data_IF_075036788475
#
_entry.id   IF_075036788475
#
_cell.length_a   1.000
_cell.length_b   1.000
_cell.length_c   1.000
_cell.angle_alpha   90.00
_cell.angle_beta   90.00
_cell.angle_gamma   90.00
#
_symmetry.space_group_name_H-M   'P 1'
#
loop_
_entity.id
_entity.type
_entity.pdbx_description
1 polymer ?
#
# COMPACT_ATOMS: atom_id res chain seq x y z
N UNK A 1 -15.05 -16.45 -14.97
CA UNK A 1 -15.47 -15.75 -13.82
C UNK A 1 -15.26 -14.06 -14.28
N UNK A 2 -16.66 -13.49 -14.64
CA UNK A 2 -16.91 -12.83 -15.63
C UNK A 2 -16.28 -10.98 -14.54
N UNK A 3 -16.32 -10.37 -15.41
CA UNK A 3 -16.52 -8.98 -14.49
C UNK A 3 -16.77 -8.30 -13.80
N UNK A 4 -17.74 -8.82 -13.70
CA UNK A 4 -19.33 -8.32 -12.18
C UNK A 4 -18.32 -8.66 -10.87
N UNK A 5 -17.51 -9.48 -10.53
CA UNK A 5 -16.52 -9.70 -10.04
C UNK A 5 -15.54 -8.64 -8.87
N UNK A 6 -14.70 -7.88 -10.25
CA UNK A 6 -13.84 -6.63 -10.00
C UNK A 6 -14.49 -5.59 -9.53
N UNK A 7 -15.82 -5.60 -9.85
CA UNK A 7 -16.47 -3.92 -9.57
C UNK A 7 -17.09 -4.05 -8.57
N UNK A 8 -17.72 -4.89 -7.59
CA UNK A 8 -17.84 -5.32 -5.93
C UNK A 8 -16.86 -5.41 -5.55
N UNK A 9 -15.47 -5.75 -5.83
CA UNK A 9 -14.17 -5.40 -4.57
C UNK A 9 -13.79 -4.65 -4.73
N UNK A 10 -13.49 -4.06 -5.79
CA UNK A 10 -13.70 -1.97 -5.76
C UNK A 10 -14.68 -1.33 -4.53
N UNK A 11 -15.97 -1.44 -5.10
CA UNK A 11 -16.55 -0.74 -3.89
C UNK A 11 -16.02 -1.58 -2.31
N UNK A 12 -15.84 -2.65 -2.07
CA UNK A 12 -15.61 -3.44 -1.13
C UNK A 12 -14.37 -2.43 -0.45
N UNK A 13 -13.61 -2.33 -1.17
CA UNK A 13 -12.20 -1.83 -0.80
C UNK A 13 -12.50 -0.40 -0.45
N UNK A 14 -13.15 0.51 -1.12
CA UNK A 14 -13.88 1.51 -1.06
C UNK A 14 -14.48 2.42 0.62
N UNK A 15 -15.47 0.48 0.99
CA UNK A 15 -16.04 0.89 1.47
C UNK A 15 -15.21 0.91 3.06
N UNK A 16 -14.24 0.10 3.21
CA UNK A 16 -13.35 -0.50 4.21
C UNK A 16 -12.13 0.51 4.52
N UNK A 17 -11.63 1.61 3.37
CA UNK A 17 -10.92 2.92 3.35
C UNK A 17 -11.90 3.61 4.37
N UNK A 18 -13.18 3.64 4.37
CA UNK A 18 -14.32 5.08 4.67
C UNK A 18 -14.89 4.28 6.15
N UNK A 19 -13.90 3.32 6.97
CA UNK A 19 -13.72 3.10 8.24
C UNK A 19 -12.69 3.63 9.16
N UNK A 20 -11.66 4.38 8.31
CA UNK A 20 -10.61 5.53 8.51
C UNK A 20 -11.39 6.59 9.10
N UNK A 21 -11.82 7.18 10.29
CA UNK A 21 -12.41 8.54 10.33
C UNK A 21 -11.68 9.30 9.73
N UNK A 22 -12.54 9.89 8.88
CA UNK A 22 -12.10 10.82 7.50
C UNK A 22 -11.38 11.98 8.36
N UNK A 23 -11.72 12.51 9.53
CA UNK A 23 -11.01 13.39 10.38
C UNK A 23 -9.67 13.67 10.67
N UNK A 24 -9.10 11.83 10.71
CA UNK A 24 -7.50 11.98 11.22
C UNK A 24 -7.04 12.28 9.51
N UNK A 25 -7.62 12.23 8.40
CA UNK A 25 -6.59 12.26 7.42
C UNK A 25 -6.09 13.76 7.27
N UNK A 26 -4.88 14.11 6.75
CA UNK A 26 -4.39 15.51 6.72
C UNK A 26 -4.97 16.00 5.45
N UNK A 27 -4.75 17.63 5.30
CA UNK A 27 -5.44 18.18 4.23
C UNK A 27 -4.36 18.21 2.96
N UNK A 28 -5.34 16.88 2.12
CA UNK A 28 -4.69 17.51 0.65
C UNK A 28 -3.55 18.20 -0.04
N UNK A 29 -4.05 19.54 0.23
CA UNK A 29 -2.64 20.70 -0.23
C UNK A 29 -1.68 20.76 1.00
N UNK A 30 -2.10 20.40 1.59
CA UNK A 30 -0.80 20.18 3.33
C UNK A 30 0.81 20.43 2.49
N UNK A 31 1.16 21.31 2.47
CA UNK A 31 2.76 21.37 2.40
C UNK A 31 3.28 19.87 3.43
N UNK A 32 3.10 19.74 3.97
CA UNK A 32 3.98 18.58 4.99
C UNK A 32 3.88 17.02 4.10
N UNK A 33 2.73 17.08 3.17
CA UNK A 33 2.65 15.71 2.38
C UNK A 33 3.70 16.23 1.14
N UNK A 34 4.37 14.44 0.92
CA UNK A 34 5.12 14.47 -0.46
C UNK A 34 4.89 13.04 -0.39
N UNK A 35 5.37 12.81 -1.26
CA UNK A 35 5.98 11.38 -2.10
C UNK A 35 7.31 10.74 -1.45
N UNK A 36 7.63 9.69 -1.11
CA UNK A 36 8.94 9.19 -0.56
C UNK A 36 9.14 7.24 -1.25
N UNK A 37 10.52 7.04 -0.83
CA UNK A 37 10.27 5.53 -0.68
C UNK A 37 9.67 4.77 0.75
N UNK A 38 8.94 3.63 0.52
CA UNK A 38 9.09 2.96 1.61
C UNK A 38 10.48 2.36 2.32
N UNK A 39 10.33 2.70 3.46
CA UNK A 39 11.32 0.60 4.01
C UNK A 39 10.55 0.00 3.69
N UNK A 40 11.48 -1.62 3.83
CA UNK A 40 10.82 -2.92 4.12
C UNK A 40 9.52 -3.05 4.87
N UNK A 41 9.68 -2.37 6.22
CA UNK A 41 9.10 -2.24 7.49
C UNK A 41 7.86 -1.66 6.94
N UNK A 42 7.83 -0.90 6.08
CA UNK A 42 6.46 0.17 5.46
C UNK A 42 6.07 -0.71 4.43
N UNK A 43 6.70 -1.34 3.20
CA UNK A 43 6.22 -2.05 2.77
C UNK A 43 5.80 -3.35 2.94
N UNK A 44 6.47 -3.74 3.71
CA UNK A 44 5.43 -5.23 4.68
C UNK A 44 4.42 -4.60 5.44
N UNK A 45 4.32 -3.67 6.24
CA UNK A 45 2.76 -2.80 6.46
C UNK A 45 1.81 -2.74 5.25
N UNK A 46 2.48 -1.83 4.52
CA UNK A 46 1.28 -1.94 3.10
C UNK A 46 0.75 -3.01 2.63
N UNK A 47 1.84 -3.86 2.19
CA UNK A 47 1.12 -5.56 1.44
C UNK A 47 0.36 -5.62 2.38
N UNK A 48 0.70 -5.94 4.15
CA UNK A 48 0.07 -6.45 5.24
C UNK A 48 -1.49 -5.82 4.66
N UNK A 49 -1.85 -4.51 4.62
CA UNK A 49 -3.21 -3.95 4.25
C UNK A 49 -3.23 -4.00 3.60
N UNK A 50 -3.02 -3.74 2.45
CA UNK A 50 -3.60 -4.53 1.02
C UNK A 50 -3.74 -6.28 0.47
N UNK A 51 -3.47 -6.57 1.83
CA UNK A 51 -3.40 -8.37 1.01
C UNK A 51 -4.86 -9.09 1.09
N UNK A 52 -5.45 -8.38 1.47
CA UNK A 52 -7.21 -8.73 1.52
C UNK A 52 -7.80 -8.54 -0.33
N UNK A 53 -7.01 -7.40 -0.81
CA UNK A 53 -7.44 -7.04 -2.16
C UNK A 53 -6.68 -7.62 -3.09
N UNK A 54 -5.27 -7.87 -3.04
CA UNK A 54 -4.27 -8.19 -4.05
C UNK A 54 -3.42 -9.86 -3.75
N UNK A 55 -4.02 -10.36 -2.79
CA UNK A 55 -3.00 -11.93 -2.42
C UNK A 55 -3.45 -12.49 -3.18
N UNK A 56 -5.27 -12.41 -3.90
CA UNK A 56 -6.31 -13.92 -4.73
C UNK A 56 -6.04 -15.05 -4.01
N UNK A 57 -5.79 -16.00 -4.57
CA UNK A 57 -5.84 -17.38 -3.57
C UNK A 57 -4.78 -17.68 -2.58
N UNK A 58 -3.89 -16.79 -2.40
CA UNK A 58 -2.60 -16.84 -1.60
C UNK A 58 -2.97 -16.90 0.28
N UNK A 59 -2.49 -17.48 0.82
CA UNK A 59 -2.37 -17.25 2.14
C UNK A 59 -1.71 -16.18 2.30
N UNK A 60 -2.13 -15.13 3.49
CA UNK A 60 -1.64 -14.12 3.55
C UNK A 60 0.14 -13.96 3.37
N UNK A 61 0.74 -15.32 4.41
CA UNK A 61 2.16 -14.99 4.46
C UNK A 61 2.65 -15.41 3.43
N UNK A 62 2.14 -15.88 2.30
CA UNK A 62 2.71 -16.48 1.04
C UNK A 62 2.69 -15.25 0.36
N UNK A 63 1.59 -14.81 -0.21
CA UNK A 63 2.01 -13.64 -0.27
C UNK A 63 2.36 -12.25 -0.42
N UNK A 64 2.76 -12.44 1.48
CA UNK A 64 4.16 -11.43 1.96
C UNK A 64 5.55 -11.65 1.35
N UNK A 65 5.48 -13.05 1.44
CA UNK A 65 7.22 -13.79 0.77
C UNK A 65 7.07 -13.46 -0.94
N UNK A 66 6.04 -13.82 -1.71
CA UNK A 66 6.34 -13.33 -3.04
C UNK A 66 6.33 -11.79 -3.15
N UNK A 67 5.31 -10.76 -2.45
CA UNK A 67 5.74 -9.56 -2.74
C UNK A 67 7.23 -8.71 -1.86
N UNK A 68 7.34 -9.74 -1.36
CA UNK A 68 9.31 -9.21 -0.78
C UNK A 68 10.20 -9.94 -2.01
N UNK A 69 9.74 -10.89 -2.60
CA UNK A 69 10.77 -11.84 -3.33
C UNK A 69 10.70 -10.38 -4.71
N UNK A 70 9.60 -10.20 -5.22
CA UNK A 70 9.32 -9.57 -6.37
C UNK A 70 10.16 -8.37 -6.19
N UNK A 71 10.29 -7.74 -5.33
CA UNK A 71 11.94 -6.33 -4.95
C UNK A 71 13.03 -6.81 -5.95
N UNK A 72 13.02 -8.21 -5.66
CA UNK A 72 14.43 -8.87 -6.15
C UNK A 72 14.88 -9.31 -7.71
N UNK A 73 13.59 -9.45 -8.37
CA UNK A 73 13.17 -9.03 -9.53
C UNK A 73 14.50 -8.46 -10.37
N UNK A 74 14.88 -8.64 -11.60
CA UNK A 74 15.53 -7.59 -12.53
C UNK A 74 14.59 -6.19 -12.82
N UNK A 75 13.37 -5.93 -12.85
CA UNK A 75 12.61 -5.40 -12.86
C UNK A 75 12.37 -4.50 -12.05
N UNK A 76 12.92 -4.83 -10.43
CA UNK A 76 12.64 -3.94 -9.60
C UNK A 76 13.87 -3.47 -9.26
N UNK A 77 15.01 -4.50 -9.11
CA UNK A 77 15.92 -4.59 -8.53
C UNK A 77 16.64 -3.54 -9.53
N UNK A 78 17.01 -3.51 -10.48
CA UNK A 78 17.23 -2.48 -11.58
C UNK A 78 16.44 -1.72 -11.84
N UNK A 79 15.84 -0.92 -11.05
CA UNK A 79 14.80 0.84 -11.68
C UNK A 79 13.80 0.82 -12.12
N UNK A 80 13.24 -1.03 -12.98
CA UNK A 80 12.43 -0.34 -13.77
C UNK A 80 11.16 -1.08 -13.14
N UNK A 81 11.26 -0.49 -11.73
CA UNK A 81 9.96 0.08 -10.81
C UNK A 81 10.43 0.42 -9.65
N UNK A 82 9.17 1.68 -9.41
CA UNK A 82 9.72 2.51 -8.00
C UNK A 82 8.37 2.07 -7.04
N UNK A 83 8.39 1.93 -6.05
CA UNK A 83 7.78 1.94 -4.90
C UNK A 83 7.64 3.06 -4.14
N UNK A 84 6.45 3.94 -4.16
CA UNK A 84 5.99 5.41 -3.71
C UNK A 84 5.06 5.09 -2.60
N UNK A 85 5.31 5.90 -0.91
CA UNK A 85 3.94 6.32 -0.53
C UNK A 85 3.70 7.65 -0.03
N UNK A 86 2.86 7.60 0.25
CA UNK A 86 2.30 9.58 0.66
C UNK A 86 2.52 9.12 2.16
N UNK A 87 3.17 10.22 2.47
CA UNK A 87 3.71 10.65 3.98
C UNK A 87 3.88 11.92 4.20
N UNK A 88 4.05 12.22 6.07
CA UNK A 88 4.02 13.18 5.98
C UNK A 88 5.76 13.50 6.64
N UNK A 89 6.05 14.30 5.71
CA UNK A 89 7.71 14.73 5.32
C UNK A 89 8.83 15.18 6.91
N UNK A 90 7.77 15.27 7.87
CA UNK A 90 8.14 15.77 8.98
C UNK A 90 8.08 14.68 10.52
N UNK A 91 7.78 13.70 9.65
CA UNK A 91 7.88 11.92 10.54
C UNK A 91 8.64 11.22 9.97
N UNK A 92 9.53 10.52 10.75
CA UNK A 92 10.80 9.57 10.69
C UNK A 92 10.07 8.35 9.80
N UNK A 93 11.00 8.01 8.87
CA UNK A 93 10.44 6.40 8.33
C UNK A 93 10.29 5.31 9.43
N UNK A 94 9.25 4.58 9.09
CA UNK A 94 8.72 3.73 10.06
C UNK A 94 7.98 4.36 11.24
N UNK A 95 7.60 5.46 11.75
CA UNK A 95 6.50 6.40 12.20
C UNK A 95 5.84 6.81 11.83
N UNK A 96 5.74 7.08 10.75
CA UNK A 96 5.03 8.09 10.01
C UNK A 96 4.07 7.45 9.04
N UNK A 97 3.04 7.36 9.60
CA UNK A 97 1.54 7.52 8.81
C UNK A 97 1.42 7.19 7.71
N UNK A 98 1.14 5.72 7.24
CA UNK A 98 0.98 5.58 5.79
C UNK A 98 -0.11 5.46 4.90
N UNK A 99 -0.22 6.58 4.54
CA UNK A 99 -1.32 7.00 3.81
C UNK A 99 -1.65 6.22 2.53
N UNK A 100 -1.52 4.87 2.33
CA UNK A 100 -1.94 4.20 1.16
C UNK A 100 -3.54 3.62 1.53
#
# INVERSE_FOLDING_TARGET
MGAQGQAQFFEYLLRRQSLRNDHDLPDALSSSLHLDHPTDAENNAIWTLTSNAWKDALPVDIYLKESMFLMTVPLAKDGGMTQWVLVDKNLSPDQRPLLA
#
